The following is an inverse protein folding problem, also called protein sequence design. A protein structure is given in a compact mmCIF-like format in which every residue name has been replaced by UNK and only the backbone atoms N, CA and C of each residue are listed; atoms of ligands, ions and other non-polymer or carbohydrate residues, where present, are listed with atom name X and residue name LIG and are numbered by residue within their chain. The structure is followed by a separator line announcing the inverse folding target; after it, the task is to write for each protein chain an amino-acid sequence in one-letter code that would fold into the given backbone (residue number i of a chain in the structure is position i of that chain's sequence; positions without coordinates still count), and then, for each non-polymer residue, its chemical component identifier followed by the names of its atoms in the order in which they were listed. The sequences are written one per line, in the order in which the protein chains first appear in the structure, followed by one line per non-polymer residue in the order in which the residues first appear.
data_IF_134752141549
#
_entry.id   IF_134752141549
#
_cell.length_a   1.000
_cell.length_b   1.000
_cell.length_c   1.000
_cell.angle_alpha   90.00
_cell.angle_beta   90.00
_cell.angle_gamma   90.00
#
_symmetry.space_group_name_H-M   'P 1'
#
loop_
_entity.id
_entity.type
_entity.pdbx_description
1 polymer ?
#
# COMPACT_ATOMS: atom_id res chain seq x y z
N UNK A 1 21.75 36.28 11.22
CA UNK A 1 20.20 36.15 10.17
C UNK A 1 19.56 34.86 10.55
N UNK A 2 18.14 35.09 10.50
CA UNK A 2 16.90 33.49 11.30
C UNK A 2 17.07 32.98 9.91
N UNK A 3 18.01 31.98 9.84
CA UNK A 3 17.45 30.82 8.12
C UNK A 3 16.69 30.31 9.06
N UNK A 4 15.25 29.97 8.69
CA UNK A 4 14.10 29.22 8.73
C UNK A 4 14.35 28.27 7.76
N UNK A 5 13.97 27.13 7.67
CA UNK A 5 14.07 25.76 7.67
C UNK A 5 13.10 25.75 6.58
N UNK A 6 13.42 25.50 5.03
CA UNK A 6 12.58 25.53 4.28
C UNK A 6 11.51 24.38 3.75
N UNK A 7 10.21 24.58 3.91
CA UNK A 7 9.42 23.78 3.51
C UNK A 7 8.95 23.35 2.31
N UNK A 8 9.49 21.92 2.17
CA UNK A 8 9.24 21.06 1.17
C UNK A 8 8.14 21.74 0.25
N UNK A 9 7.43 22.42 -0.61
CA UNK A 9 5.94 22.63 -1.51
C UNK A 9 6.29 22.12 -2.85
N UNK A 10 6.01 20.30 -2.75
CA UNK A 10 5.91 20.05 -4.29
C UNK A 10 4.47 20.40 -4.93
N UNK A 11 4.78 21.29 -5.97
CA UNK A 11 3.85 21.52 -6.76
C UNK A 11 3.11 20.39 -7.40
N UNK A 12 1.64 20.13 -6.94
CA UNK A 12 0.77 19.09 -7.19
C UNK A 12 1.36 18.75 -8.55
N UNK A 13 0.78 19.80 -9.79
CA UNK A 13 1.13 20.18 -11.02
C UNK A 13 1.68 19.49 -11.67
N UNK A 14 3.08 19.08 -10.98
CA UNK A 14 4.16 18.31 -11.79
C UNK A 14 4.47 17.01 -11.74
N UNK A 15 3.35 16.34 -10.65
CA UNK A 15 3.39 14.78 -10.76
C UNK A 15 1.73 14.30 -11.64
N UNK A 16 1.20 15.56 -12.01
CA UNK A 16 0.04 15.07 -12.65
C UNK A 16 0.15 14.94 -14.28
N UNK A 17 0.42 13.53 -14.23
CA UNK A 17 0.60 12.87 -15.51
C UNK A 17 -0.68 12.70 -16.03
N UNK A 18 -1.37 13.44 -17.17
CA UNK A 18 -2.47 13.74 -17.93
C UNK A 18 -2.68 12.56 -18.57
N UNK A 19 -3.65 11.97 -17.66
CA UNK A 19 -4.72 11.03 -18.40
C UNK A 19 -5.78 11.65 -18.61
N UNK A 20 -5.96 11.92 -20.11
CA UNK A 20 -6.79 11.93 -21.12
C UNK A 20 -7.83 11.01 -20.70
N UNK A 21 -9.23 11.25 -20.38
CA UNK A 21 -10.10 10.34 -19.93
C UNK A 21 -10.19 9.69 -19.38
N UNK A 22 -10.47 10.15 -17.63
CA UNK A 22 -10.87 9.09 -16.61
C UNK A 22 -12.15 8.49 -16.83
N UNK A 23 -12.76 7.18 -16.29
CA UNK A 23 -13.69 7.17 -16.23
C UNK A 23 -14.62 7.49 -15.19
N UNK A 24 -16.11 7.44 -15.25
CA UNK A 24 -16.83 8.01 -14.66
C UNK A 24 -16.68 7.37 -13.33
N UNK A 25 -17.70 7.58 -12.49
CA UNK A 25 -17.71 6.58 -11.01
C UNK A 25 -18.90 5.52 -11.23
N UNK A 26 -19.90 6.14 -12.38
CA UNK A 26 -20.75 5.25 -12.06
C UNK A 26 -20.04 4.11 -13.25
N UNK A 27 -19.34 4.14 -14.64
CA UNK A 27 -19.06 3.18 -14.96
C UNK A 27 -18.15 2.28 -14.36
N UNK A 28 -17.46 3.08 -12.93
CA UNK A 28 -16.28 2.31 -12.53
C UNK A 28 -17.07 1.26 -11.33
N UNK A 29 -18.29 2.01 -10.93
CA UNK A 29 -19.39 0.77 -10.22
C UNK A 29 -19.28 -0.09 -10.82
N UNK A 30 -20.09 0.28 -11.91
CA UNK A 30 -20.65 -0.98 -12.93
C UNK A 30 -19.60 -1.78 -13.32
N UNK A 31 -18.68 -1.89 -13.98
CA UNK A 31 -17.37 -2.59 -14.36
C UNK A 31 -16.83 -3.21 -12.75
N UNK A 32 -16.66 -2.75 -11.88
CA UNK A 32 -16.66 -3.40 -10.32
C UNK A 32 -17.72 -4.55 -9.90
N UNK A 33 -19.04 -4.30 -10.49
CA UNK A 33 -20.30 -5.41 -10.25
C UNK A 33 -20.05 -6.32 -10.60
N UNK A 34 -20.16 -6.06 -12.71
CA UNK A 34 -19.47 -6.76 -13.46
C UNK A 34 -18.43 -7.95 -13.06
N UNK A 35 -17.60 -7.14 -13.05
CA UNK A 35 -15.91 -8.08 -12.39
C UNK A 35 -16.39 -9.01 -11.98
N UNK A 36 -16.90 -9.13 -10.65
CA UNK A 36 -17.43 -9.81 -9.50
C UNK A 36 -18.39 -10.84 -10.09
N UNK A 37 -19.45 -10.86 -10.83
CA UNK A 37 -20.80 -11.34 -11.46
C UNK A 37 -20.00 -12.24 -12.43
N UNK A 38 -18.78 -12.02 -12.90
CA UNK A 38 -18.16 -12.65 -14.42
C UNK A 38 -17.21 -14.23 -13.53
N UNK A 39 -16.16 -13.16 -12.49
CA UNK A 39 -15.56 -14.25 -11.63
C UNK A 39 -16.49 -15.29 -10.77
N UNK A 40 -17.48 -14.95 -11.15
CA UNK A 40 -18.27 -16.08 -10.22
C UNK A 40 -18.90 -17.42 -11.32
N UNK A 41 -18.73 -16.70 -12.63
CA UNK A 41 -19.49 -17.24 -13.60
C UNK A 41 -18.70 -18.08 -14.71
N UNK A 42 -17.69 -17.58 -14.97
CA UNK A 42 -16.65 -17.82 -15.91
C UNK A 42 -15.28 -18.49 -14.92
N UNK A 43 -14.69 -19.27 -15.82
CA UNK A 43 -13.74 -20.39 -15.06
C UNK A 43 -12.16 -20.23 -15.92
N UNK A 44 -12.00 -19.47 -17.23
CA UNK A 44 -10.99 -19.58 -17.81
C UNK A 44 -9.76 -18.56 -17.01
N UNK A 45 -8.86 -19.11 -16.99
CA UNK A 45 -7.58 -18.07 -16.36
C UNK A 45 -7.82 -16.94 -17.17
N UNK A 46 -7.46 -16.64 -18.09
CA UNK A 46 -6.94 -15.96 -19.12
C UNK A 46 -8.32 -14.48 -18.52
N UNK A 47 -9.02 -15.20 -18.40
CA UNK A 47 -10.78 -13.80 -18.40
C UNK A 47 -10.27 -13.51 -17.26
N UNK A 48 -10.52 -14.48 -16.05
CA UNK A 48 -9.86 -14.20 -14.41
C UNK A 48 -8.82 -13.52 -14.17
N UNK A 49 -7.48 -13.18 -14.96
CA UNK A 49 -6.43 -12.45 -15.01
C UNK A 49 -6.68 -10.85 -15.43
N UNK A 50 -7.15 -11.40 -16.28
CA UNK A 50 -7.83 -9.63 -17.03
C UNK A 50 -8.76 -8.86 -16.10
N UNK A 51 -9.70 -9.77 -15.56
CA UNK A 51 -10.82 -9.34 -14.70
C UNK A 51 -9.86 -8.75 -12.97
N UNK A 52 -8.68 -9.74 -12.47
CA UNK A 52 -8.60 -9.38 -11.67
C UNK A 52 -7.30 -8.13 -11.45
N UNK A 53 -6.62 -7.83 -12.75
CA UNK A 53 -6.50 -6.87 -12.83
C UNK A 53 -7.20 -5.24 -13.29
N UNK A 54 -8.18 -5.42 -14.27
CA UNK A 54 -8.93 -4.20 -13.82
C UNK A 54 -9.45 -4.37 -13.00
N UNK A 55 -10.35 -4.97 -11.52
CA UNK A 55 -10.15 -4.42 -10.41
C UNK A 55 -9.01 -4.31 -9.72
N UNK A 56 -7.90 -4.93 -9.67
CA UNK A 56 -6.71 -3.90 -9.32
C UNK A 56 -6.25 -2.45 -9.72
N UNK A 57 -6.56 -2.40 -10.58
CA UNK A 57 -6.66 -0.66 -11.01
C UNK A 57 -7.80 -0.13 -10.90
N UNK A 58 -9.05 -0.51 -10.41
CA UNK A 58 -9.89 0.31 -9.75
C UNK A 58 -10.04 0.27 -8.38
N UNK A 59 -9.92 -0.69 -7.70
CA UNK A 59 -9.63 -0.76 -6.35
C UNK A 59 -7.89 0.37 -5.82
N UNK A 60 -7.63 0.85 -6.56
CA UNK A 60 -7.04 2.23 -6.31
C UNK A 60 -7.58 2.87 -5.42
N UNK A 61 -8.97 3.25 -5.90
CA UNK A 61 -9.77 4.29 -5.45
C UNK A 61 -10.55 3.18 -4.27
N UNK A 62 -10.36 3.92 -2.46
CA UNK A 62 -11.05 3.38 -1.69
C UNK A 62 -12.73 3.74 -1.88
N UNK A 63 -13.10 4.38 -2.46
CA UNK A 63 -14.85 3.62 -2.79
C UNK A 63 -14.81 2.92 -3.91
N UNK A 64 -14.04 2.13 -4.93
CA UNK A 64 -14.60 1.28 -5.47
C UNK A 64 -14.24 0.14 -4.77
N UNK A 65 -13.37 -0.04 -3.39
CA UNK A 65 -12.80 -0.99 -2.69
C UNK A 65 -14.25 -1.30 -1.84
N UNK A 66 -14.87 0.01 -1.09
CA UNK A 66 -16.42 -0.41 -0.29
C UNK A 66 -17.23 -1.25 -1.35
N UNK A 67 -17.52 -0.62 -2.42
CA UNK A 67 -18.69 -1.50 -3.44
C UNK A 67 -17.63 -2.99 -3.82
N UNK A 68 -16.89 -3.05 -3.89
CA UNK A 68 -16.11 -4.63 -4.20
C UNK A 68 -16.01 -5.30 -2.70
N UNK A 69 -15.89 -5.17 -1.88
CA UNK A 69 -16.15 -5.47 -0.68
C UNK A 69 -18.07 -6.15 -0.06
N UNK A 70 -18.45 -5.19 -0.61
CA UNK A 70 -20.23 -5.09 0.12
C UNK A 70 -20.76 -5.89 -0.95
N UNK A 71 -20.34 -6.11 -2.60
CA UNK A 71 -20.42 -6.99 -2.95
C UNK A 71 -19.90 -9.05 -3.20
N UNK A 72 -19.52 -8.46 -1.93
CA UNK A 72 -19.11 -9.94 -2.34
C UNK A 72 -17.90 -10.58 -2.47
N UNK A 73 -16.99 -9.25 -3.17
CA UNK A 73 -15.93 -9.73 -4.29
C UNK A 73 -14.92 -10.20 -3.42
N UNK A 74 -14.30 -10.35 -2.46
CA UNK A 74 -13.69 -11.61 -1.55
C UNK A 74 -13.61 -12.64 -1.70
N UNK A 75 -15.37 -12.75 -1.41
CA UNK A 75 -15.89 -14.78 -1.17
C UNK A 75 -15.45 -15.14 -2.83
N UNK A 76 -15.85 -13.82 -3.96
CA UNK A 76 -15.27 -14.22 -5.28
C UNK A 76 -14.31 -15.07 -5.64
N UNK A 77 -13.38 -14.01 -5.27
CA UNK A 77 -11.79 -14.91 -5.36
C UNK A 77 -11.27 -15.66 -4.52
N UNK A 78 -12.20 -15.95 -3.45
CA UNK A 78 -11.83 -16.84 -2.41
C UNK A 78 -12.08 -18.76 -3.08
N UNK A 79 -13.52 -18.18 -3.67
CA UNK A 79 -13.88 -19.81 -4.33
C UNK A 79 -13.65 -19.95 -5.90
N UNK A 80 -12.63 -19.37 -6.33
CA UNK A 80 -11.67 -19.40 -7.05
C UNK A 80 -11.50 -21.24 -7.49
N UNK A 81 -11.62 -21.62 -8.55
CA UNK A 81 -11.08 -22.87 -9.23
C UNK A 81 -9.68 -23.09 -9.74
N UNK A 82 -9.10 -24.07 -9.32
CA UNK A 82 -7.53 -24.16 -10.21
C UNK A 82 -7.72 -24.11 -11.52
N UNK A 83 -9.44 -24.32 -12.25
CA UNK A 83 -9.43 -24.09 -13.39
C UNK A 83 -9.30 -22.45 -14.03
N UNK A 84 -8.81 -21.81 -13.03
CA UNK A 84 -9.07 -20.49 -13.09
C UNK A 84 -7.15 -19.68 -13.08
N UNK A 85 -6.03 -20.78 -12.70
CA UNK A 85 -5.29 -20.52 -12.31
C UNK A 85 -4.28 -20.01 -13.63
N UNK A 86 -3.31 -18.88 -13.22
CA UNK A 86 -2.58 -18.61 -14.21
C UNK A 86 -1.41 -18.04 -13.11
N UNK A 87 -0.14 -17.81 -14.17
CA UNK A 87 1.18 -17.55 -13.25
C UNK A 87 1.30 -16.04 -12.40
N UNK A 88 1.11 -15.88 -11.46
CA UNK A 88 1.47 -14.95 -10.08
C UNK A 88 -0.28 -14.63 -9.78
N UNK A 89 -0.69 -15.27 -10.00
CA UNK A 89 -2.24 -15.38 -9.39
C UNK A 89 -2.16 -14.47 -7.68
N UNK A 90 -1.36 -15.27 -7.05
CA UNK A 90 -1.39 -15.05 -5.84
C UNK A 90 -0.78 -13.81 -5.23
N UNK A 91 0.51 -13.06 -6.30
CA UNK A 91 0.85 -12.00 -6.16
C UNK A 91 -0.20 -10.72 -6.06
N UNK A 92 -1.57 -11.12 -7.46
CA UNK A 92 -2.55 -10.11 -7.42
C UNK A 92 -3.76 -10.06 -6.43
N UNK A 93 -3.80 -11.22 -6.29
CA UNK A 93 -5.03 -11.28 -4.98
C UNK A 93 -4.17 -10.58 -4.23
N UNK A 94 -3.19 -10.58 -3.37
CA UNK A 94 -2.60 -10.12 -2.23
C UNK A 94 -2.30 -8.12 -2.48
N UNK A 95 -2.16 -7.91 -4.08
CA UNK A 95 -2.44 -6.69 -4.27
C UNK A 95 -3.84 -6.28 -3.88
N UNK A 96 -4.95 -7.08 -3.93
CA UNK A 96 -6.26 -6.40 -4.27
C UNK A 96 -6.41 -6.43 -2.71
N UNK A 97 -6.45 -7.26 -1.95
CA UNK A 97 -6.32 -7.53 -0.40
C UNK A 97 -5.63 -6.26 0.53
N UNK A 98 -4.43 -5.73 -0.52
CA UNK A 98 -3.68 -4.96 0.18
C UNK A 98 -4.55 -3.74 0.07
N UNK A 99 -4.83 -3.26 -0.86
CA UNK A 99 -6.19 -1.95 -1.48
C UNK A 99 -6.95 -1.94 -0.35
N UNK A 100 -7.95 -3.20 0.20
CA UNK A 100 -9.16 -3.21 1.22
C UNK A 100 -8.19 -2.65 2.64
N UNK A 101 -6.89 -3.22 2.80
CA UNK A 101 -6.67 -3.32 4.26
C UNK A 101 -6.22 -1.51 4.16
N UNK A 102 -5.88 -0.97 3.37
CA UNK A 102 -5.27 0.44 3.11
C UNK A 102 -6.57 1.46 3.14
N UNK A 103 -6.71 1.80 3.93
CA UNK A 103 -7.84 2.91 4.18
C UNK A 103 -6.86 4.03 4.25
N UNK A 104 -7.29 5.44 3.53
CA UNK A 104 -6.65 6.56 3.65
C UNK A 104 -5.57 6.63 4.81
N UNK A 105 -5.05 6.49 5.83
CA UNK A 105 -4.72 6.44 7.42
C UNK A 105 -3.60 5.58 6.91
N UNK A 106 -3.88 4.02 6.73
CA UNK A 106 -3.10 3.16 6.61
C UNK A 106 -2.20 3.13 5.74
N UNK A 107 -2.35 3.67 4.41
CA UNK A 107 -2.23 4.15 2.93
C UNK A 107 -0.60 5.22 3.10
N UNK A 108 -1.49 6.45 3.86
CA UNK A 108 0.00 7.35 4.71
C UNK A 108 1.20 6.82 5.57
N UNK A 109 0.23 5.38 6.85
CA UNK A 109 1.41 5.34 7.39
C UNK A 109 2.12 4.16 6.61
N UNK A 110 1.66 3.43 5.71
CA UNK A 110 2.44 2.49 4.98
C UNK A 110 3.30 2.99 4.54
N UNK A 111 3.17 3.99 3.33
CA UNK A 111 4.05 5.03 2.86
C UNK A 111 4.98 5.52 3.45
N UNK A 112 5.13 6.53 4.31
CA UNK A 112 5.73 6.96 5.31
C UNK A 112 7.09 5.56 5.97
N UNK A 113 6.58 4.86 6.34
CA UNK A 113 7.25 3.45 6.47
C UNK A 113 8.34 3.45 5.73
N UNK A 114 7.56 3.44 4.51
CA UNK A 114 8.25 2.90 3.10
C UNK A 114 9.34 4.20 2.66
N UNK A 115 8.70 5.50 2.84
CA UNK A 115 9.73 6.42 2.73
C UNK A 115 10.66 6.80 3.69
N UNK A 116 10.77 6.03 4.75
CA UNK A 116 11.78 6.12 6.15
C UNK A 116 12.68 5.01 5.95
N UNK A 117 12.50 3.70 5.52
CA UNK A 117 12.96 2.13 5.20
C UNK A 117 14.22 3.00 4.15
N UNK A 118 13.49 3.74 3.12
CA UNK A 118 14.40 3.87 1.84
C UNK A 118 15.50 4.72 2.45
N UNK A 119 15.20 5.62 3.37
CA UNK A 119 16.25 6.65 3.63
C UNK A 119 17.45 5.99 4.29
N UNK A 120 16.78 5.09 5.42
CA UNK A 120 17.59 4.27 6.29
C UNK A 120 18.69 3.62 5.20
N UNK A 121 18.05 2.87 4.55
CA UNK A 121 19.08 1.60 3.74
C UNK A 121 20.17 2.19 3.14
N UNK A 122 20.01 3.83 2.71
CA UNK A 122 21.23 4.79 2.09
C UNK A 122 22.41 5.32 2.71
N UNK A 123 22.30 5.04 3.97
CA UNK A 123 22.83 5.38 5.45
C UNK A 123 23.83 6.72 5.10
N UNK A 124 23.15 7.46 4.24
CA UNK A 124 23.65 8.78 4.09
C UNK A 124 22.70 10.09 4.70
N UNK A 125 23.44 10.73 5.81
CA UNK A 125 22.95 12.21 6.70
C UNK A 125 22.24 13.07 5.36
N UNK A 126 22.93 13.10 3.72
CA UNK A 126 22.60 13.58 2.98
C UNK A 126 23.02 13.09 2.06
N UNK A 127 21.84 13.94 0.53
CA UNK A 127 21.66 13.09 -0.26
C UNK A 127 21.64 14.21 -1.25
N UNK A 128 23.04 13.81 -2.49
CA UNK A 128 22.91 14.76 -3.92
C UNK A 128 21.93 14.30 -4.61
N UNK A 129 22.01 15.59 -5.15
CA UNK A 129 20.64 15.19 -6.64
C UNK A 129 20.99 13.91 -7.23
N UNK A 130 21.95 13.07 -7.39
CA UNK A 130 21.88 11.95 -7.91
C UNK A 130 21.39 10.89 -7.01
N UNK A 131 21.39 11.04 -5.85
CA UNK A 131 20.82 10.47 -4.62
C UNK A 131 19.56 10.09 -4.32
N UNK A 132 19.25 11.11 -4.65
CA UNK A 132 17.50 11.59 -4.33
C UNK A 132 17.28 11.15 -5.59
N UNK A 133 17.36 11.16 -7.01
CA UNK A 133 17.02 10.56 -8.04
C UNK A 133 17.13 8.73 -7.74
N UNK A 134 17.78 8.35 -7.30
CA UNK A 134 18.04 6.78 -6.89
C UNK A 134 17.20 6.75 -6.00
N UNK A 135 17.00 7.21 -4.48
CA UNK A 135 15.86 7.28 -3.49
C UNK A 135 14.32 7.48 -4.50
N UNK A 136 14.11 8.48 -5.20
CA UNK A 136 12.74 8.40 -6.17
C UNK A 136 12.26 7.15 -6.66
N UNK A 137 13.66 6.53 -7.63
CA UNK A 137 13.22 5.28 -8.19
C UNK A 137 13.24 4.00 -7.13
N UNK A 138 13.33 4.10 -6.11
CA UNK A 138 13.18 3.05 -5.17
C UNK A 138 12.08 3.10 -4.36
N UNK A 139 11.11 4.37 -4.41
CA UNK A 139 9.92 4.92 -4.03
C UNK A 139 9.18 5.12 -5.40
N UNK A 140 9.13 4.32 -6.18
CA UNK A 140 8.11 4.84 -7.58
C UNK A 140 7.21 4.10 -7.11
N UNK A 141 7.13 2.49 -6.59
CA UNK A 141 6.23 1.77 -6.36
C UNK A 141 4.96 2.67 -5.15
N UNK A 142 5.26 3.63 -4.46
CA UNK A 142 4.69 4.26 -3.62
C UNK A 142 4.07 5.70 -4.33
N UNK A 143 4.80 5.90 -4.89
CA UNK A 143 4.31 7.39 -5.91
C UNK A 143 3.29 6.76 -6.61
N UNK A 144 3.18 5.34 -7.51
CA UNK A 144 2.58 5.31 -8.29
C UNK A 144 1.23 4.55 -8.05
N UNK A 145 1.60 4.37 -6.74
CA UNK A 145 -0.17 4.30 -5.76
C UNK A 145 -0.96 5.26 -5.00
N UNK A 146 -0.25 6.30 -5.08
CA UNK A 146 -0.86 7.53 -4.68
C UNK A 146 -0.04 8.67 -4.75
N UNK A 147 0.22 9.70 -6.10
CA UNK A 147 0.70 10.32 -5.87
C UNK A 147 0.71 12.11 -4.97
N UNK A 148 -0.72 11.99 -4.53
CA UNK A 148 -1.27 13.35 -3.81
C UNK A 148 -0.77 12.79 -2.42
N UNK A 149 -1.29 11.42 -2.10
CA UNK A 149 -0.87 10.47 -0.45
C UNK A 149 0.42 11.26 -0.11
N UNK A 150 1.51 10.19 -1.38
CA UNK A 150 2.96 10.38 -0.95
C UNK A 150 3.66 11.85 -1.10
N UNK A 151 2.87 12.67 -1.98
CA UNK A 151 3.15 14.37 -1.61
C UNK A 151 3.42 14.92 -0.32
N UNK A 152 1.78 14.15 0.62
CA UNK A 152 1.39 14.79 1.83
C UNK A 152 2.53 13.87 2.62
N UNK A 153 2.56 12.90 2.79
CA UNK A 153 3.63 12.42 3.65
C UNK A 153 5.12 12.74 3.61
N UNK A 154 5.45 13.35 1.98
CA UNK A 154 6.97 13.39 2.05
C UNK A 154 7.04 14.61 2.44
N UNK A 155 6.19 15.73 2.43
CA UNK A 155 6.44 17.11 3.10
C UNK A 155 5.78 17.31 4.57
N UNK A 156 5.51 16.11 4.94
CA UNK A 156 5.61 15.44 6.90
C UNK A 156 7.10 15.01 7.22
N UNK A 157 7.44 14.35 6.09
CA UNK A 157 8.77 13.61 6.86
C UNK A 157 9.85 14.14 6.42
N UNK A 158 10.16 14.54 5.18
CA UNK A 158 11.63 15.44 4.60
C UNK A 158 10.99 17.01 4.71
N UNK A 159 12.12 17.52 4.90
CA UNK A 159 12.71 18.97 5.01
C UNK A 159 13.96 19.22 4.23
N UNK A 160 13.79 20.31 3.32
CA UNK A 160 15.39 20.56 3.21
C UNK A 160 15.86 21.92 3.68
N UNK A 161 17.25 21.36 4.66
CA UNK A 161 18.02 22.36 5.41
C UNK A 161 19.34 22.82 5.02
N UNK A 162 19.64 23.59 4.94
CA UNK A 162 21.01 24.62 4.39
C UNK A 162 22.08 23.77 5.18
N UNK A 163 22.82 23.64 4.23
CA UNK A 163 24.34 23.19 5.25
C UNK A 163 24.85 24.28 6.36
N UNK A 164 24.63 25.08 6.56
CA UNK A 164 24.83 25.74 7.79
C UNK A 164 24.42 25.28 9.16
N UNK A 165 22.77 24.21 8.74
CA UNK A 165 22.36 23.68 10.19
C UNK A 165 23.22 22.64 10.01
N UNK A 166 24.72 22.53 9.81
CA UNK A 166 25.27 20.83 10.37
C UNK A 166 26.09 21.38 11.18
N UNK A 167 26.00 20.38 12.26
CA UNK A 167 26.88 20.58 13.67
C UNK A 167 28.48 20.37 12.89
N UNK A 168 29.11 20.69 13.47
CA UNK A 168 30.44 20.88 13.36
C UNK A 168 31.39 19.34 12.76
N UNK A 169 30.45 17.79 13.44
CA UNK A 169 30.93 17.16 13.79
C UNK A 169 30.46 16.47 12.43
N UNK A 170 30.07 17.38 11.84
CA UNK A 170 29.02 16.12 10.58
C UNK A 170 30.17 16.85 9.29
N UNK A 171 29.86 18.25 9.47
CA UNK A 171 31.24 18.83 8.48
C UNK A 171 32.58 17.90 8.13
N UNK A 172 33.01 17.42 9.31
CA UNK A 172 34.43 16.90 8.87
C UNK A 172 34.71 15.72 8.55
N UNK A 173 33.54 14.81 8.78
CA UNK A 173 33.79 13.44 8.00
C UNK A 173 33.27 13.46 6.51
N UNK A 174 33.22 14.79 6.09
CA UNK A 174 32.82 15.10 4.44
C UNK A 174 33.54 16.29 3.50
N UNK A 175 34.35 15.22 2.77
CA UNK A 175 35.81 15.57 2.61
C UNK A 175 35.06 16.49 1.11
N UNK A 176 33.69 16.81 0.45
CA UNK A 176 33.20 17.59 -0.86
C UNK A 176 31.81 17.95 -0.90
N UNK A 177 31.61 18.69 0.35
CA UNK A 177 30.36 19.25 0.19
C UNK A 177 30.82 20.48 0.14
N UNK A 178 29.84 21.07 -1.65
CA UNK A 178 30.08 22.49 -1.79
C UNK A 178 29.26 23.80 -0.91
N UNK A 179 30.50 24.47 -0.62
CA UNK A 179 29.63 25.61 0.74
C UNK A 179 28.37 26.30 -0.46
N UNK A 180 26.96 25.80 0.55
CA UNK A 180 26.06 26.45 0.34
C UNK A 180 24.85 25.22 -0.15
N UNK A 181 25.26 24.33 -0.38
CA UNK A 181 24.38 23.27 -0.87
C UNK A 181 23.33 23.14 0.05
N UNK A 182 21.93 23.04 0.06
CA UNK A 182 20.75 22.12 0.03
C UNK A 182 20.91 20.59 0.53
N UNK A 183 20.38 20.15 2.07
CA UNK A 183 20.77 19.00 2.33
C UNK A 183 19.30 18.52 2.38
N UNK A 184 18.73 17.07 2.14
CA UNK A 184 17.47 16.34 2.59
C UNK A 184 17.81 15.99 3.97
N UNK A 185 16.86 16.27 4.93
CA UNK A 185 16.76 15.85 5.92
C UNK A 185 15.27 15.15 6.44
N UNK A 186 15.40 14.34 6.92
CA UNK A 186 14.53 13.47 7.53
C UNK A 186 14.13 13.71 8.83
N UNK A 187 12.63 14.19 9.30
CA UNK A 187 12.13 14.96 10.13
C UNK A 187 12.18 13.67 10.91
N UNK A 188 12.35 14.00 12.24
CA UNK A 188 12.10 13.05 13.47
C UNK A 188 10.52 12.58 13.48
N UNK A 189 9.98 11.21 14.07
CA UNK A 189 8.48 10.79 14.34
C UNK A 189 8.16 11.73 15.12
N UNK A 190 6.81 12.57 14.63
CA UNK A 190 6.01 12.68 15.39
C UNK A 190 5.11 12.03 16.12
N UNK A 191 4.78 12.04 17.58
CA UNK A 191 3.88 10.64 18.20
C UNK A 191 2.93 10.99 17.94
N UNK A 192 1.94 11.64 16.99
CA UNK A 192 0.52 11.88 16.36
C UNK A 192 0.20 10.18 15.85
N UNK A 193 1.42 9.16 15.78
CA UNK A 193 1.00 8.22 14.81
C UNK A 193 0.86 6.82 15.83
N UNK A 194 1.31 6.76 17.35
CA UNK A 194 1.29 5.70 18.18
C UNK A 194 -0.50 5.24 18.77
N UNK A 195 -1.78 5.99 18.61
CA UNK A 195 -2.77 5.97 19.25
C UNK A 195 -3.36 5.35 17.67
N UNK A 196 -3.57 4.00 17.37
CA UNK A 196 -4.34 3.55 16.59
C UNK A 196 -4.52 1.87 16.97
N UNK A 197 -5.47 1.98 17.70
CA UNK A 197 -6.07 0.74 18.08
C UNK A 197 -7.72 -0.13 17.43
N UNK A 198 -8.23 0.71 15.93
CA UNK A 198 -8.96 0.52 15.39
C UNK A 198 -8.57 0.17 13.89
N UNK A 199 -9.04 -0.95 13.81
CA UNK A 199 -9.20 -1.41 12.06
C UNK A 199 -10.32 -0.80 11.34
N UNK A 200 -9.97 -0.54 10.06
CA UNK A 200 -11.33 -0.02 9.38
C UNK A 200 -11.96 -1.52 8.83
N UNK A 201 -13.35 -1.06 9.18
CA UNK A 201 -14.80 -2.01 8.85
C UNK A 201 -14.02 -3.16 7.95
N UNK A 202 -13.69 -2.24 6.59
CA UNK A 202 -13.64 -3.16 5.05
C UNK A 202 -11.88 -4.13 5.69
N UNK A 203 -11.59 -3.96 6.51
CA UNK A 203 -10.14 -4.46 7.23
C UNK A 203 -10.56 -5.80 7.57
N UNK A 204 -11.41 -5.45 8.64
CA UNK A 204 -12.02 -6.65 9.33
C UNK A 204 -12.77 -7.55 9.26
N UNK A 205 -13.66 -7.06 7.67
CA UNK A 205 -14.45 -7.57 6.57
C UNK A 205 -13.75 -9.11 5.97
N UNK A 206 -12.35 -8.51 5.55
CA UNK A 206 -11.29 -9.45 4.87
C UNK A 206 -11.06 -10.28 5.55
N UNK A 207 -10.41 -10.25 6.93
CA UNK A 207 -9.88 -10.62 8.04
C UNK A 207 -10.91 -11.66 8.42
N UNK A 208 -12.14 -11.39 8.41
CA UNK A 208 -12.79 -12.74 8.83
C UNK A 208 -13.33 -13.54 7.56
N UNK A 209 -13.25 -13.16 6.56
CA UNK A 209 -13.95 -13.58 5.39
C UNK A 209 -12.43 -15.11 5.19
N UNK A 210 -10.80 -14.21 5.29
CA UNK A 210 -10.09 -14.96 5.03
C UNK A 210 -9.77 -16.50 6.27
N UNK A 211 -10.13 -15.56 7.53
CA UNK A 211 -10.59 -16.63 8.71
C UNK A 211 -11.36 -17.69 8.48
N UNK A 212 -12.48 -17.03 8.29
CA UNK A 212 -14.12 -18.42 7.98
C UNK A 212 -13.27 -19.34 6.65
N UNK A 213 -12.90 -19.02 5.76
CA UNK A 213 -12.33 -20.10 4.82
C UNK A 213 -11.02 -20.77 5.36
N UNK A 214 -10.31 -20.43 6.27
CA UNK A 214 -9.86 -21.97 6.90
C UNK A 214 -10.29 -22.13 7.57
N UNK A 215 -11.38 -22.17 8.49
CA UNK A 215 -11.87 -22.97 9.57
C UNK A 215 -13.32 -23.52 8.58
N UNK A 216 -13.83 -23.96 7.23
CA UNK A 216 -14.36 -23.98 6.92
C UNK A 216 -13.50 -25.67 6.29
N UNK A 217 -14.08 -26.91 6.81
CA UNK A 217 -13.72 -28.36 6.63
C UNK A 217 -14.11 -28.79 5.11
N UNK A 218 -13.42 -28.65 4.24
CA UNK A 218 -13.71 -29.09 2.86
C UNK A 218 -14.54 -30.48 2.79
N UNK A 219 -15.22 -30.76 2.67
CA UNK A 219 -16.13 -31.47 1.96
C UNK A 219 -15.50 -31.53 0.35
N UNK A 220 -14.85 -32.50 0.20
CA UNK A 220 -14.53 -33.57 -0.80
C UNK A 220 -15.06 -33.31 -2.46
N UNK A 221 -14.45 -32.79 -3.09
CA UNK A 221 -14.57 -32.48 -4.48
C UNK A 221 -14.26 -31.42 -4.88
N UNK A 222 -13.91 -29.96 -4.47
CA UNK A 222 -14.04 -28.78 -5.75
C UNK A 222 -12.55 -28.74 -5.53
N UNK A 223 -11.80 -28.56 -6.48
CA UNK A 223 -10.49 -28.49 -6.33
C UNK A 223 -10.12 -26.63 -6.35
N UNK A 224 -10.02 -26.30 -5.16
CA UNK A 224 -10.38 -24.69 -5.01
C UNK A 224 -8.70 -24.32 -5.32
N UNK A 225 -8.77 -23.05 -5.76
CA UNK A 225 -7.36 -22.30 -6.56
C UNK A 225 -6.24 -22.01 -5.49
N UNK A 226 -7.12 -21.27 -4.39
CA UNK A 226 -6.40 -21.09 -2.56
C UNK A 226 -6.75 -21.94 -1.72
N UNK A 227 -5.26 -22.63 -2.23
CA UNK A 227 -5.34 -23.75 -0.66
C UNK A 227 -5.09 -22.90 0.90
N UNK A 228 -5.52 -23.51 2.01
CA UNK A 228 -5.22 -23.09 3.45
C UNK A 228 -3.82 -22.70 3.78
N UNK A 229 -2.54 -22.77 3.04
CA UNK A 229 -1.52 -23.15 2.99
C UNK A 229 -1.21 -21.58 1.98
N UNK A 230 -2.01 -21.19 0.99
CA UNK A 230 -1.69 -20.10 0.19
C UNK A 230 -2.48 -19.00 1.00
N UNK A 231 -3.57 -19.57 1.55
CA UNK A 231 -4.32 -18.03 2.63
C UNK A 231 -3.70 -17.85 3.62
N UNK A 232 -2.92 -18.38 4.55
CA UNK A 232 -2.06 -18.23 5.76
C UNK A 232 -0.72 -17.71 5.11
N UNK A 233 -0.20 -17.96 4.11
CA UNK A 233 0.82 -16.90 3.47
C UNK A 233 0.28 -15.94 2.96
N UNK A 234 -0.63 -15.44 2.34
CA UNK A 234 -1.45 -14.52 2.28
C UNK A 234 -2.11 -13.20 3.70
N UNK A 235 -2.26 -13.67 4.60
CA UNK A 235 -2.46 -13.45 5.96
C UNK A 235 -0.97 -13.17 6.48
N UNK A 236 -0.22 -13.84 6.51
CA UNK A 236 1.05 -13.64 7.16
C UNK A 236 1.17 -12.13 6.41
N UNK A 237 1.68 -12.26 4.84
CA UNK A 237 2.34 -11.06 4.34
C UNK A 237 1.52 -9.84 4.61
N UNK A 238 -0.03 -9.56 4.83
CA UNK A 238 -1.10 -8.50 5.29
C UNK A 238 -0.84 -8.42 6.70
N UNK A 239 -0.62 -9.37 7.45
CA UNK A 239 0.30 -9.26 9.06
C UNK A 239 1.33 -8.62 9.11
N UNK A 240 1.91 -8.78 8.79
CA UNK A 240 3.81 -8.10 8.54
C UNK A 240 3.38 -7.13 7.79
N UNK A 241 2.89 -6.54 6.84
CA UNK A 241 2.76 -4.70 6.19
C UNK A 241 2.08 -4.07 7.15
N UNK A 242 1.24 -4.69 8.19
CA UNK A 242 0.14 -3.56 8.58
C UNK A 242 0.13 -3.92 10.10
N UNK A 243 1.05 -3.11 11.32
CA UNK A 243 1.09 -3.82 12.59
C UNK A 243 -0.12 -3.80 13.55
N UNK A 244 -1.45 -2.59 13.22
CA UNK A 244 -2.41 -2.61 13.54
C UNK A 244 -2.95 -3.75 13.65
N UNK A 245 -2.86 -4.75 12.46
CA UNK A 245 -3.68 -6.22 12.46
C UNK A 245 -3.13 -7.26 13.32
N UNK A 246 -1.74 -6.98 13.61
CA UNK A 246 -1.25 -8.06 15.09
C UNK A 246 -2.21 -8.53 16.02
N UNK A 247 -2.36 -7.16 16.72
CA UNK A 247 -3.20 -7.09 17.51
C UNK A 247 -4.54 -7.15 17.59
N UNK A 248 -5.88 -7.40 16.77
CA UNK A 248 -6.51 -7.87 15.93
C UNK A 248 -6.83 -8.98 16.47
N UNK A 249 -5.93 -9.71 15.48
CA UNK A 249 -5.49 -11.51 14.99
C UNK A 249 -4.96 -11.27 16.84
N UNK A 250 -4.68 -10.96 17.46
CA UNK A 250 -4.14 -11.62 18.99
C UNK A 250 -5.57 -11.54 19.95
N UNK A 251 -6.43 -10.28 19.38
CA UNK A 251 -7.44 -10.53 19.92
C UNK A 251 -8.61 -11.14 20.28
N UNK A 252 -8.80 -12.01 18.44
CA UNK A 252 -9.93 -12.65 18.33
C UNK A 252 -9.37 -14.35 18.64
N UNK A 253 -8.25 -14.13 18.09
CA UNK A 253 -7.46 -16.09 18.51
C UNK A 253 -7.63 -16.63 19.64
N UNK A 254 -7.61 -15.81 20.78
CA UNK A 254 -8.18 -15.93 22.18
C UNK A 254 -10.19 -16.40 22.41
N UNK A 255 -10.53 -15.88 21.67
CA UNK A 255 -11.95 -16.33 22.20
C UNK A 255 -12.28 -17.42 20.91
N UNK A 256 -11.49 -17.72 20.35
CA UNK A 256 -12.25 -19.02 19.54
C UNK A 256 -11.22 -20.54 19.82
N UNK A 257 -10.69 -20.63 20.96
CA UNK A 257 -10.08 -21.20 21.37
C UNK A 257 -10.74 -21.76 22.61
#
# INVERSE_FOLDING_TARGET
HNEQPIMLTFDKSIIKINTNESLSDEQAFILINNCIDLIRTLVDSDTIHALLRLILRLTRNYKYVQQFVEKGGIKAILNLTEISAFQGYTSLIILIFRHIMEDKKNLCLTMEKSIRQALIDNHSVQYDSHEFNLILRKLSPVITRSSDIFLEVVSNVLQLLPTSFMTENEYYTQTNIQMNSLILHVRPETNQITNYDQIGELAEHLLDDLLNFLLINDDNNKKRLLTKSTILYILSELINSYSNMDKFLSTKTFLEI
#
